data_IF_715114730947
#
_entry.id   IF_715114730947
#
_cell.length_a   1.000
_cell.length_b   1.000
_cell.length_c   1.000
_cell.angle_alpha   90.00
_cell.angle_beta   90.00
_cell.angle_gamma   90.00
#
_symmetry.space_group_name_H-M   'P 1'
#
loop_
_entity.id
_entity.type
_entity.pdbx_description
1 polymer ?
#
# COMPACT_ATOMS: atom_id res chain seq x y z
N UNK A 1 -12.39 7.85 12.33
CA UNK A 1 -12.74 9.05 11.93
C UNK A 1 -12.24 9.28 10.55
N UNK A 2 -13.63 9.70 9.71
CA UNK A 2 -13.66 10.09 8.18
C UNK A 2 -12.95 11.15 7.95
N UNK A 3 -12.38 11.43 6.89
CA UNK A 3 -12.16 12.97 5.96
C UNK A 3 -12.88 13.55 5.76
N UNK A 4 -13.27 14.27 6.24
CA UNK A 4 -14.54 15.47 5.95
C UNK A 4 -14.89 15.65 4.38
N UNK A 5 -13.65 15.77 3.44
CA UNK A 5 -13.43 15.91 1.89
C UNK A 5 -14.94 14.94 1.26
N UNK A 6 -14.36 13.74 2.46
CA UNK A 6 -15.45 12.40 2.02
C UNK A 6 -17.41 12.97 1.55
N UNK A 7 -17.68 13.74 2.51
CA UNK A 7 -19.05 13.96 2.39
C UNK A 7 -19.15 15.49 1.51
N UNK A 8 -17.92 15.77 0.51
CA UNK A 8 -18.39 16.60 -0.66
C UNK A 8 -19.02 16.01 -1.66
N UNK A 9 -20.46 16.18 -1.79
CA UNK A 9 -21.01 15.61 -3.63
C UNK A 9 -20.98 14.99 -4.61
N UNK A 10 -19.71 15.51 -4.51
CA UNK A 10 -19.05 15.05 -5.91
C UNK A 10 -17.61 13.75 -5.69
N UNK A 11 -17.05 13.83 -4.38
CA UNK A 11 -16.78 12.44 -3.98
C UNK A 11 -17.22 11.84 -3.07
N UNK A 12 -18.24 11.82 -2.81
CA UNK A 12 -19.71 10.88 -2.52
C UNK A 12 -20.26 10.21 -3.50
N UNK A 13 -20.31 10.89 -4.37
CA UNK A 13 -21.06 10.83 -5.93
C UNK A 13 -19.94 9.46 -6.52
N UNK A 14 -18.43 9.90 -6.66
CA UNK A 14 -17.67 8.80 -7.34
C UNK A 14 -17.74 7.38 -6.06
N UNK A 15 -17.91 7.78 -5.25
CA UNK A 15 -17.20 7.05 -3.67
C UNK A 15 -18.52 5.95 -4.00
N UNK A 16 -19.63 6.45 -4.26
CA UNK A 16 -20.98 5.31 -4.20
C UNK A 16 -20.82 4.80 -5.68
N UNK A 17 -20.36 5.71 -6.22
CA UNK A 17 -20.19 4.21 -7.75
C UNK A 17 -19.26 3.33 -7.76
N UNK A 18 -18.06 3.93 -7.09
CA UNK A 18 -17.24 2.87 -6.82
C UNK A 18 -17.78 1.74 -6.16
N UNK A 19 -18.51 1.74 -4.97
CA UNK A 19 -18.46 0.68 -4.13
C UNK A 19 -20.03 -0.08 -5.01
N UNK A 20 -20.53 0.18 -5.67
CA UNK A 20 -21.62 -0.35 -6.73
C UNK A 20 -20.62 -1.13 -7.85
N UNK A 21 -19.84 -0.52 -8.17
CA UNK A 21 -18.26 -1.43 -8.98
C UNK A 21 -17.99 -2.77 -8.27
N UNK A 22 -17.18 -2.41 -7.40
CA UNK A 22 -16.32 -2.80 -6.65
C UNK A 22 -16.46 -4.46 -6.34
N UNK A 23 -17.93 -4.59 -6.01
CA UNK A 23 -18.72 -5.76 -5.93
C UNK A 23 -18.41 -6.88 -7.07
N UNK A 24 -18.27 -6.22 -8.10
CA UNK A 24 -18.72 -7.46 -9.27
C UNK A 24 -16.99 -7.44 -10.19
N UNK A 25 -16.14 -6.73 -8.98
CA UNK A 25 -14.67 -7.32 -9.85
C UNK A 25 -14.42 -8.70 -8.93
N UNK A 26 -13.28 -9.07 -10.35
CA UNK A 26 -12.69 -10.34 -10.20
C UNK A 26 -11.45 -9.91 -9.13
N UNK A 27 -11.53 -10.34 -7.77
CA UNK A 27 -10.39 -10.26 -6.81
C UNK A 27 -9.16 -10.40 -7.02
N UNK A 28 -9.09 -11.81 -7.96
CA UNK A 28 -7.28 -12.09 -8.77
C UNK A 28 -6.95 -11.41 -9.26
N UNK A 29 -7.51 -10.53 -10.39
CA UNK A 29 -7.39 -9.69 -11.57
C UNK A 29 -7.14 -8.43 -10.77
N UNK A 30 -7.16 -8.23 -9.49
CA UNK A 30 -7.06 -6.41 -9.07
C UNK A 30 -5.77 -6.14 -8.71
N UNK A 31 -4.75 -5.68 -8.64
CA UNK A 31 -3.68 -4.84 -8.36
C UNK A 31 -3.56 -3.97 -7.71
N UNK A 32 -3.49 -3.30 -6.08
CA UNK A 32 -3.01 -2.39 -5.59
C UNK A 32 -2.18 -1.85 -5.46
N UNK A 33 -1.82 -0.61 -6.06
CA UNK A 33 -0.58 -0.33 -6.13
C UNK A 33 -0.86 0.89 -5.05
N UNK A 34 0.45 1.14 -4.25
CA UNK A 34 0.44 2.62 -3.19
C UNK A 34 2.12 2.58 -2.76
N UNK A 35 2.30 3.52 -2.04
CA UNK A 35 3.48 3.88 -1.37
C UNK A 35 3.25 3.96 -0.01
N UNK A 36 4.33 4.18 0.82
CA UNK A 36 4.67 4.21 2.27
C UNK A 36 5.65 4.79 2.34
N UNK A 37 5.66 5.92 3.94
CA UNK A 37 7.08 6.07 4.02
C UNK A 37 7.40 5.07 5.34
N UNK A 38 8.90 4.27 5.47
CA UNK A 38 9.04 3.50 6.50
C UNK A 38 10.95 4.91 7.14
N UNK A 39 10.15 4.81 8.58
CA UNK A 39 11.66 5.69 9.09
C UNK A 39 12.55 5.36 10.00
N UNK A 40 13.96 4.97 9.73
CA UNK A 40 14.91 4.70 10.76
C UNK A 40 14.88 4.76 12.57
N UNK A 41 13.66 6.26 12.44
CA UNK A 41 13.48 6.06 13.90
C UNK A 41 11.90 5.79 14.38
N UNK A 42 11.62 4.77 13.46
CA UNK A 42 10.40 3.86 14.11
C UNK A 42 10.78 3.08 15.14
N UNK A 43 9.62 3.61 16.71
CA UNK A 43 9.34 2.64 17.55
C UNK A 43 8.15 2.24 17.79
N UNK A 44 7.92 1.40 18.75
CA UNK A 44 6.69 1.19 19.53
C UNK A 44 5.79 2.23 19.93
N UNK A 45 4.73 2.28 19.37
CA UNK A 45 3.58 3.35 19.54
C UNK A 45 3.20 3.10 21.09
N UNK A 46 2.89 1.49 21.24
CA UNK A 46 2.25 0.83 22.25
C UNK A 46 3.22 0.04 22.98
N UNK A 47 2.59 -0.58 24.15
CA UNK A 47 3.23 -2.12 24.74
C UNK A 47 2.80 -2.29 25.86
N UNK A 48 2.90 -3.41 26.02
CA UNK A 48 2.34 -4.41 27.45
C UNK A 48 3.17 -4.13 28.73
N UNK A 49 2.92 -4.04 30.04
CA UNK A 49 3.61 -4.12 30.91
C UNK A 49 3.07 -4.28 32.26
N UNK A 50 3.71 -4.14 33.47
CA UNK A 50 3.09 -4.37 34.57
C UNK A 50 1.98 -3.55 35.10
N UNK A 51 0.94 -4.51 35.66
CA UNK A 51 -0.31 -2.96 36.24
C UNK A 51 0.24 -2.08 37.20
N UNK A 52 0.22 -1.19 36.51
CA UNK A 52 0.23 0.23 38.28
C UNK A 52 1.61 0.89 38.19
N UNK A 53 2.70 -0.10 36.77
CA UNK A 53 4.08 0.51 36.44
C UNK A 53 3.81 1.41 34.99
N UNK A 54 4.60 2.46 35.12
CA UNK A 54 4.90 2.81 33.71
C UNK A 54 5.29 2.11 32.87
N UNK A 55 5.20 1.73 31.55
CA UNK A 55 6.07 1.28 30.55
C UNK A 55 7.33 2.62 30.06
N UNK A 56 8.80 2.14 30.68
CA UNK A 56 9.64 2.81 30.10
C UNK A 56 10.01 2.65 28.66
N UNK A 57 10.54 2.97 27.28
CA UNK A 57 10.73 2.50 26.22
C UNK A 57 12.27 3.85 25.59
N UNK A 58 13.43 3.35 24.74
CA UNK A 58 13.65 4.44 24.66
C UNK A 58 13.57 4.58 22.79
N UNK A 59 13.94 6.01 22.24
CA UNK A 59 13.51 6.39 20.68
C UNK A 59 15.06 7.03 20.55
N UNK A 60 15.10 6.87 19.16
CA UNK A 60 16.13 8.19 18.50
C UNK A 60 15.81 8.88 18.48
N UNK A 61 16.93 9.85 19.28
CA UNK A 61 16.64 11.44 19.09
C UNK A 61 17.97 12.18 17.96
N UNK A 62 17.49 12.83 17.28
CA UNK A 62 18.40 13.37 16.14
C UNK A 62 17.90 13.48 15.10
N UNK A 63 18.74 12.79 13.98
CA UNK A 63 18.98 12.56 12.45
C UNK A 63 18.04 11.33 12.39
N UNK A 64 17.19 10.84 11.59
CA UNK A 64 16.65 10.10 10.78
C UNK A 64 16.30 10.21 9.19
N UNK A 65 16.19 8.90 8.55
CA UNK A 65 16.47 8.65 7.05
C UNK A 65 14.76 8.32 7.06
N UNK A 66 14.35 9.08 5.57
CA UNK A 66 12.89 8.34 5.50
C UNK A 66 13.28 7.21 4.18
N UNK A 67 12.97 6.68 4.28
CA UNK A 67 12.55 5.41 2.74
C UNK A 67 11.29 5.53 2.25
N UNK A 68 11.42 5.70 0.94
CA UNK A 68 9.78 4.98 0.47
C UNK A 68 9.79 3.77 -0.08
N UNK A 69 9.02 3.14 0.58
CA UNK A 69 8.43 1.74 -0.41
C UNK A 69 6.93 1.75 -0.89
N UNK A 70 7.25 1.10 -1.78
CA UNK A 70 6.31 0.91 -2.76
C UNK A 70 6.21 -0.43 -2.67
N UNK A 71 4.98 -1.03 -2.81
CA UNK A 71 4.25 -2.46 -3.33
C UNK A 71 3.13 -2.40 -4.25
N UNK A 72 3.02 -3.67 -4.68
CA UNK A 72 1.49 -4.19 -5.55
C UNK A 72 0.84 -5.03 -4.20
N UNK A 73 -0.35 -5.14 -4.14
CA UNK A 73 -1.11 -6.21 -3.14
C UNK A 73 -2.16 -6.65 -4.24
N UNK A 74 -2.33 -8.05 -4.08
CA UNK A 74 -2.60 -8.90 -5.33
C UNK A 74 -3.94 -9.79 -3.98
N UNK A 75 -4.68 -10.43 -4.41
CA UNK A 75 -5.13 -11.35 -3.47
C UNK A 75 -4.45 -12.71 -2.84
N UNK A 76 -3.16 -12.86 -3.29
CA UNK A 76 -2.94 -14.05 -2.65
C UNK A 76 -1.13 -13.78 -2.59
N UNK A 77 -0.74 -12.39 -2.55
CA UNK A 77 0.70 -11.88 -1.98
C UNK A 77 0.69 -10.34 -1.81
N UNK A 78 1.44 -10.09 -1.57
CA UNK A 78 2.17 -8.91 -1.68
C UNK A 78 3.44 -8.97 -2.54
N UNK A 79 3.56 -8.20 -3.80
CA UNK A 79 4.13 -8.32 -4.72
C UNK A 79 5.18 -6.75 -5.54
N UNK A 80 6.23 -7.00 -6.07
CA UNK A 80 6.75 -6.08 -6.70
C UNK A 80 7.09 -4.84 -5.64
N UNK A 81 7.86 -5.53 -4.34
CA UNK A 81 8.21 -4.76 -3.50
C UNK A 81 9.50 -4.03 -3.99
N UNK A 82 10.03 -2.29 -3.99
CA UNK A 82 10.81 -1.65 -4.48
C UNK A 82 10.89 -0.43 -3.33
N UNK A 83 12.22 -0.46 -2.98
CA UNK A 83 12.76 0.67 -1.78
C UNK A 83 13.35 1.76 -2.03
N UNK A 84 13.16 2.96 -2.23
CA UNK A 84 14.23 4.08 -2.27
C UNK A 84 14.41 5.12 -1.18
N UNK A 85 15.84 5.33 -1.31
CA UNK A 85 16.43 6.24 -0.11
C UNK A 85 15.63 7.87 -0.46
N UNK A 86 15.03 8.36 0.07
CA UNK A 86 14.09 9.65 0.29
C UNK A 86 12.83 9.61 -0.76
N UNK A 87 12.17 11.05 -0.96
CA UNK A 87 10.79 10.86 -1.04
C UNK A 87 11.07 10.66 -2.91
N UNK A 88 9.86 10.28 -3.32
CA UNK A 88 10.20 9.52 -5.09
C UNK A 88 9.44 10.66 -5.76
N UNK A 89 9.74 10.71 -6.74
CA UNK A 89 9.38 11.88 -8.31
C UNK A 89 8.85 11.15 -9.13
N UNK A 90 8.24 11.74 -10.00
CA UNK A 90 7.50 11.14 -10.89
C UNK A 90 8.40 10.26 -12.20
N UNK A 91 9.71 9.96 -12.03
CA UNK A 91 10.81 9.34 -12.92
C UNK A 91 10.80 8.36 -11.94
N UNK A 92 11.26 8.45 -10.46
CA UNK A 92 11.65 6.70 -10.01
C UNK A 92 9.81 6.61 -10.01
N UNK A 93 9.09 6.73 -9.87
CA UNK A 93 7.89 5.82 -9.72
C UNK A 93 7.44 5.56 -11.14
N UNK A 94 7.84 6.04 -12.36
CA UNK A 94 7.97 5.68 -13.50
C UNK A 94 8.64 4.15 -13.96
N UNK A 95 9.91 3.91 -13.11
CA UNK A 95 11.18 3.37 -13.00
C UNK A 95 10.41 1.68 -12.06
N UNK A 96 9.71 1.98 -11.25
CA UNK A 96 9.14 1.30 -10.34
C UNK A 96 7.97 0.90 -11.36
N UNK A 97 6.78 1.57 -11.85
CA UNK A 97 6.12 0.50 -13.21
C UNK A 97 6.67 -0.17 -14.23
N UNK A 98 7.42 0.26 -14.64
CA UNK A 98 8.20 -0.18 -15.85
C UNK A 98 8.77 -1.44 -15.64
N UNK A 99 9.65 -1.38 -14.14
CA UNK A 99 10.84 -2.60 -14.30
C UNK A 99 9.95 -3.42 -13.08
N UNK A 100 8.89 -3.17 -12.38
CA UNK A 100 8.79 -4.01 -11.19
C UNK A 100 7.56 -4.73 -11.13
N UNK A 101 6.74 -3.18 -11.84
CA UNK A 101 4.99 -3.62 -11.75
C UNK A 101 4.41 -4.10 -12.74
N UNK A 102 5.20 -3.90 -14.21
CA UNK A 102 4.91 -4.49 -15.97
C UNK A 102 5.25 -5.84 -15.38
N UNK A 103 6.67 -6.39 -15.55
CA UNK A 103 7.16 -7.71 -15.72
C UNK A 103 5.78 -9.10 -14.94
N UNK A 104 5.28 -8.37 -13.97
CA UNK A 104 4.49 -9.10 -12.94
C UNK A 104 2.99 -8.98 -13.42
N UNK A 105 2.31 -8.31 -14.35
CA UNK A 105 1.05 -7.95 -14.72
C UNK A 105 0.72 -9.19 -16.08
N UNK A 106 -0.36 -9.54 -16.06
CA UNK A 106 -1.29 -10.20 -17.12
C UNK A 106 -2.47 -9.59 -17.40
N UNK A 107 -2.45 -9.87 -18.90
CA UNK A 107 -3.43 -9.42 -19.86
C UNK A 107 -5.10 -9.54 -18.86
N UNK A 108 -5.38 -8.72 -19.01
CA UNK A 108 -6.87 -8.28 -18.08
C UNK A 108 -6.93 -8.22 -16.31
N UNK A 109 -5.49 -8.10 -16.33
CA UNK A 109 -5.30 -7.69 -14.68
C UNK A 109 -5.72 -5.94 -14.59
N UNK A 110 -6.24 -5.74 -13.63
CA UNK A 110 -7.29 -4.23 -13.02
C UNK A 110 -5.77 -3.85 -11.98
N UNK A 111 -4.94 -2.89 -12.58
CA UNK A 111 -3.86 -1.84 -11.59
C UNK A 111 -4.84 -0.90 -10.93
N UNK A 112 -5.06 -0.67 -9.88
CA UNK A 112 -5.58 0.68 -9.33
C UNK A 112 -4.72 1.29 -8.33
N UNK A 113 -4.85 2.46 -7.48
CA UNK A 113 -3.79 3.42 -7.29
C UNK A 113 -4.51 4.32 -6.59
N UNK A 114 -4.20 5.23 -5.80
CA UNK A 114 -4.78 6.41 -5.60
C UNK A 114 -4.61 7.49 -6.90
N UNK A 115 -5.33 8.94 -6.85
CA UNK A 115 -5.40 9.65 -7.72
C UNK A 115 -4.51 11.11 -7.37
N UNK A 116 -3.28 10.95 -6.81
CA UNK A 116 -2.41 11.62 -6.72
C UNK A 116 -1.64 12.55 -8.11
N UNK A 117 -0.53 13.32 -8.34
CA UNK A 117 -0.68 13.69 -9.36
C UNK A 117 0.45 13.02 -9.60
N UNK A 118 1.82 12.89 -9.23
CA UNK A 118 2.68 11.72 -9.10
C UNK A 118 2.25 10.28 -10.07
N UNK A 119 1.21 9.62 -9.98
CA UNK A 119 0.39 8.49 -10.81
C UNK A 119 -0.26 9.38 -12.17
N UNK A 120 -0.27 10.11 -12.67
CA UNK A 120 -1.14 10.36 -14.14
C UNK A 120 0.01 10.35 -14.74
N UNK A 121 1.41 10.13 -15.08
CA UNK A 121 1.99 10.09 -15.81
C UNK A 121 1.29 9.22 -17.36
N UNK A 122 1.33 9.98 -18.15
CA UNK A 122 0.69 9.12 -19.42
C UNK A 122 1.68 7.77 -19.80
N UNK A 123 3.08 7.85 -19.26
CA UNK A 123 3.92 6.59 -19.88
C UNK A 123 3.58 5.64 -18.86
N UNK A 124 3.43 5.83 -17.67
CA UNK A 124 2.52 4.91 -16.83
C UNK A 124 1.63 4.56 -17.17
N UNK A 125 0.08 4.83 -17.88
CA UNK A 125 -0.91 4.40 -18.29
C UNK A 125 -0.66 3.40 -19.72
N UNK A 126 0.80 3.97 -20.40
CA UNK A 126 0.94 3.14 -21.43
C UNK A 126 1.46 1.91 -20.97
N UNK A 127 2.41 2.03 -20.48
CA UNK A 127 3.41 0.67 -20.15
C UNK A 127 2.21 -0.33 -19.89
N UNK A 128 1.05 0.29 -18.37
CA UNK A 128 0.34 -0.87 -17.99
C UNK A 128 -0.95 -1.45 -19.21
N UNK A 129 -1.10 -0.26 -20.03
CA UNK A 129 -1.78 -0.91 -21.39
C UNK A 129 -0.91 -1.83 -22.33
N UNK A 130 0.26 -1.64 -22.63
CA UNK A 130 1.22 -2.69 -23.28
C UNK A 130 0.82 -3.63 -22.75
N UNK A 131 1.55 -4.02 -21.76
CA UNK A 131 0.83 -5.31 -20.88
C UNK A 131 -0.40 -6.08 -21.19
N UNK A 132 -0.93 -5.62 -21.52
CA UNK A 132 -2.38 -6.20 -21.57
C UNK A 132 -3.75 -5.55 -20.36
N UNK A 133 -2.87 -4.91 -19.74
CA UNK A 133 -3.42 -4.39 -18.39
C UNK A 133 -4.63 -3.74 -18.15
N UNK A 134 -5.39 -3.10 -16.80
CA UNK A 134 -6.04 -1.76 -17.39
C UNK A 134 -5.82 -1.07 -16.32
N UNK A 135 -5.88 0.07 -16.08
CA UNK A 135 -5.49 1.72 -14.69
C UNK A 135 -6.58 2.10 -14.44
N UNK A 136 -6.75 2.03 -13.20
CA UNK A 136 -8.06 2.57 -12.84
C UNK A 136 -7.72 3.61 -11.63
N UNK A 137 -8.38 4.52 -10.95
CA UNK A 137 -8.20 5.48 -9.66
C UNK A 137 -9.11 5.13 -8.78
N UNK A 138 -8.93 5.30 -7.52
CA UNK A 138 -9.90 5.31 -6.69
C UNK A 138 -10.13 6.70 -6.72
N UNK A 139 -11.67 7.00 -5.73
CA UNK A 139 -11.91 8.30 -5.61
C UNK A 139 -11.09 9.02 -4.25
N UNK A 140 -10.94 10.32 -4.47
CA UNK A 140 -10.33 10.97 -3.81
C UNK A 140 -10.67 10.90 -2.38
N UNK A 141 -9.60 10.55 -1.41
CA UNK A 141 -9.90 10.77 -0.05
C UNK A 141 -10.56 9.57 0.15
N UNK A 142 -10.02 8.02 -0.48
CA UNK A 142 -10.61 6.99 0.24
C UNK A 142 -9.89 5.91 0.27
N UNK A 143 -9.01 6.14 1.53
CA UNK A 143 -8.23 5.07 2.21
C UNK A 143 -8.79 3.47 2.34
N UNK A 144 -9.80 3.95 2.87
CA UNK A 144 -10.80 2.87 3.38
C UNK A 144 -11.09 1.63 1.96
N UNK A 145 -10.84 2.08 0.99
CA UNK A 145 -11.05 1.38 -0.34
C UNK A 145 -9.96 0.83 -0.66
N UNK A 146 -8.44 1.03 -0.39
CA UNK A 146 -7.42 1.06 -0.59
C UNK A 146 -7.05 -0.25 0.05
N UNK A 147 -6.93 -1.56 0.18
CA UNK A 147 -6.54 -2.86 1.08
C UNK A 147 -5.15 -2.44 1.44
N UNK A 148 -4.15 -2.18 0.13
CA UNK A 148 -2.90 -2.11 0.71
C UNK A 148 -2.44 -1.64 2.10
N UNK A 149 -3.41 -0.29 2.18
CA UNK A 149 -3.01 0.40 3.50
C UNK A 149 -3.49 -0.45 4.82
N UNK A 150 -4.37 -1.68 4.29
CA UNK A 150 -4.08 -2.63 5.41
C UNK A 150 -2.73 -3.46 5.87
N UNK A 151 -1.89 -3.75 4.56
CA UNK A 151 -1.00 -4.66 4.84
C UNK A 151 0.35 -3.66 5.06
N UNK A 152 0.67 -2.30 4.92
CA UNK A 152 1.22 -1.53 4.95
C UNK A 152 1.18 -0.56 6.33
N UNK A 153 0.07 -0.97 6.88
CA UNK A 153 -0.15 -0.84 8.54
C UNK A 153 0.52 -1.81 9.01
N UNK A 154 0.35 -3.24 8.97
CA UNK A 154 0.72 -4.47 9.37
C UNK A 154 2.39 -4.47 9.35
N UNK A 155 2.65 -3.94 8.17
CA UNK A 155 4.55 -3.92 7.82
C UNK A 155 4.95 -2.62 8.63
N UNK A 156 4.60 -1.55 8.42
CA UNK A 156 4.54 -0.38 9.83
C UNK A 156 5.26 -0.76 11.71
N UNK A 157 4.28 -1.96 11.61
CA UNK A 157 4.09 -2.28 12.95
C UNK A 157 5.14 -3.10 13.85
N UNK A 158 5.47 -4.12 12.09
CA UNK A 158 6.32 -4.99 12.45
C UNK A 158 8.00 -4.56 12.65
N UNK A 159 7.72 -3.34 11.82
CA UNK A 159 8.94 -2.07 11.72
C UNK A 159 9.20 -1.72 12.79
N UNK A 160 8.07 -0.96 13.03
CA UNK A 160 8.20 -0.22 14.63
C UNK A 160 8.59 -0.80 16.07
N UNK A 161 8.78 -2.69 15.63
CA UNK A 161 8.83 -3.37 16.78
C UNK A 161 10.36 -3.87 16.53
N UNK A 162 10.55 -3.84 15.46
CA UNK A 162 12.14 -4.39 14.84
C UNK A 162 13.11 -3.84 14.88
N UNK A 163 12.49 -2.24 15.10
CA UNK A 163 13.73 -1.42 15.60
C UNK A 163 14.76 -0.67 14.85
N UNK A 164 14.85 -1.22 13.32
CA UNK A 164 15.96 -1.29 13.16
C UNK A 164 16.21 0.25 12.56
N UNK A 165 17.75 0.86 12.65
CA UNK A 165 18.48 1.85 12.50
C UNK A 165 19.22 2.74 11.12
N UNK A 166 19.68 1.56 10.74
CA UNK A 166 20.04 2.11 9.31
C UNK A 166 19.43 1.47 7.64
N UNK A 167 19.52 2.19 6.77
CA UNK A 167 18.95 1.60 5.83
C UNK A 167 18.78 0.21 5.29
N UNK A 168 20.63 -0.16 5.57
CA UNK A 168 20.21 -1.45 5.09
C UNK A 168 19.53 -2.57 5.78
N UNK A 169 19.79 -2.16 6.94
CA UNK A 169 19.26 -3.00 8.13
C UNK A 169 17.24 -2.91 7.87
N UNK A 170 17.25 -1.89 7.56
CA UNK A 170 15.82 -1.24 7.17
C UNK A 170 14.86 -2.40 5.89
N UNK A 171 15.94 -2.19 4.78
CA UNK A 171 15.91 -2.54 3.54
C UNK A 171 15.65 -4.58 3.84
N UNK A 172 16.65 -4.85 4.27
CA UNK A 172 17.33 -6.40 4.43
C UNK A 172 15.49 -6.53 5.45
N UNK A 173 15.17 -6.39 6.35
CA UNK A 173 14.31 -6.48 7.33
C UNK A 173 12.78 -6.46 6.13
N UNK A 174 12.58 -5.27 5.58
CA UNK A 174 11.39 -5.34 5.05
C UNK A 174 11.09 -6.49 3.86
N UNK A 175 12.48 -6.68 3.57
CA UNK A 175 12.27 -8.16 2.48
C UNK A 175 12.27 -9.32 3.00
N UNK A 176 12.15 -9.72 4.07
CA UNK A 176 12.35 -10.85 5.13
C UNK A 176 10.38 -10.90 5.26
N UNK A 177 9.88 -9.78 6.23
CA UNK A 177 8.52 -9.08 6.49
C UNK A 177 7.89 -9.83 5.47
N UNK A 178 8.16 -9.09 3.70
CA UNK A 178 6.73 -9.15 3.27
C UNK A 178 6.72 -10.74 2.47
N UNK A 179 7.79 -11.75 2.87
CA UNK A 179 8.05 -13.41 2.76
C UNK A 179 6.93 -14.11 3.77
N UNK A 180 6.94 -13.09 4.91
CA UNK A 180 5.94 -13.73 6.07
C UNK A 180 4.23 -13.71 6.04
N UNK A 181 3.89 -12.30 4.68
CA UNK A 181 2.65 -12.25 4.43
C UNK A 181 1.58 -13.42 4.02
N UNK A 182 0.85 -14.33 4.17
CA UNK A 182 -0.03 -15.30 3.76
C UNK A 182 -0.83 -15.06 2.68
N UNK A 183 -0.98 -15.74 1.32
CA UNK A 183 -2.08 -15.48 0.66
C UNK A 183 -3.14 -15.32 1.12
N UNK A 184 -3.57 -16.31 2.80
CA UNK A 184 -5.12 -15.72 3.01
C UNK A 184 -5.34 -14.43 3.38
N UNK A 185 -4.15 -14.17 4.54
CA UNK A 185 -4.31 -12.71 4.97
C UNK A 185 -4.28 -11.52 3.75
N UNK A 186 -3.70 -11.68 2.64
CA UNK A 186 -3.75 -10.91 1.39
C UNK A 186 -5.63 -11.06 0.87
N UNK A 187 -6.31 -12.41 0.37
CA UNK A 187 -7.52 -12.38 0.59
C UNK A 187 -8.25 -11.53 1.33
N UNK A 188 -8.12 -11.53 2.76
CA UNK A 188 -8.82 -11.27 4.12
C UNK A 188 -8.58 -9.08 3.78
N UNK A 189 -7.67 -8.78 3.01
CA UNK A 189 -7.25 -7.65 3.42
C UNK A 189 -8.38 -6.71 1.82
N UNK A 190 -8.37 -7.48 0.84
CA UNK A 190 -9.84 -7.25 -0.34
C UNK A 190 -10.82 -7.68 0.68
N UNK A 191 -11.28 -8.64 1.05
CA UNK A 191 -12.57 -8.86 1.66
C UNK A 191 -13.11 -7.67 2.75
N UNK A 192 -12.11 -7.19 3.55
CA UNK A 192 -12.30 -6.44 4.32
C UNK A 192 -12.49 -4.71 3.83
N UNK A 193 -11.74 -4.80 2.31
CA UNK A 193 -11.73 -3.85 1.57
C UNK A 193 -12.99 -3.33 0.90
N UNK A 194 -13.94 -4.47 0.45
CA UNK A 194 -15.43 -4.93 -0.13
C UNK A 194 -14.93 -5.49 -1.32
N UNK A 195 -13.65 -5.98 -2.10
CA UNK A 195 -13.34 -6.62 -3.04
C UNK A 195 -14.05 -7.76 -3.11
N UNK A 196 -14.11 -8.44 -2.38
CA UNK A 196 -14.55 -10.22 -2.06
C UNK A 196 -16.08 -10.62 -1.53
N UNK A 197 -16.61 -9.76 -1.66
CA UNK A 197 -18.49 -9.80 -0.96
C UNK A 197 -18.95 -10.26 -2.86
N UNK A 198 -18.95 -11.69 -2.68
CA UNK A 198 -19.85 -12.31 -3.81
C UNK A 198 -21.34 -12.56 -2.65
N UNK A 199 -21.83 -11.91 -3.95
CA UNK A 199 -23.57 -11.91 -3.76
C UNK A 199 -23.66 -13.94 -4.33
N UNK A 200 -24.03 -14.07 -2.85
CA UNK A 200 -24.71 -15.40 -3.00
C UNK A 200 -26.19 -15.23 -3.91
#
# INVERSE_FOLDING_TARGET
MFALEQARADVARRRERWKALQHHLDPERLVFIDETWIKTNMTPIRGWGPKGKRLRAFAPHGHWRTLTFLGALRNDRLTAPCVFDGPINGQCFRAYVEQQLVPILKPGNIVIMDNLGSHKAAAVRQSIKAAGARLWFLPPYSPDLNPIEQAFSKIKHWMRLAQKRTIDDTWRHIGRLIKTIQPQECANYLTNAGYASVKT
#
